data_IF_683396322979
#
_entry.id   IF_683396322979
#
_cell.length_a   1.000
_cell.length_b   1.000
_cell.length_c   1.000
_cell.angle_alpha   90.00
_cell.angle_beta   90.00
_cell.angle_gamma   90.00
#
_symmetry.space_group_name_H-M   'P 1'
#
loop_
_entity.id
_entity.type
_entity.pdbx_description
1 polymer ?
#
# COMPACT_ATOMS: atom_id res chain seq x y z
N UNK A 1 -11.35 -25.02 17.61
CA UNK A 1 -12.03 -23.70 16.76
C UNK A 1 -11.60 -23.72 15.51
N UNK A 2 -11.83 -23.13 14.19
CA UNK A 2 -11.75 -23.14 13.30
C UNK A 2 -10.39 -21.92 13.05
N UNK A 3 -9.29 -22.88 12.80
CA UNK A 3 -7.68 -22.22 12.94
C UNK A 3 -7.24 -21.66 11.58
N UNK A 4 -7.89 -20.95 10.94
CA UNK A 4 -8.61 -20.29 9.45
C UNK A 4 -8.32 -18.98 9.58
N UNK A 5 -8.10 -17.89 8.84
CA UNK A 5 -7.92 -16.57 8.74
C UNK A 5 -8.80 -16.52 7.75
N UNK A 6 -10.27 -15.39 8.14
CA UNK A 6 -11.40 -15.79 7.48
C UNK A 6 -11.16 -13.89 6.62
N UNK A 7 -11.25 -13.93 5.49
CA UNK A 7 -10.91 -13.09 4.36
C UNK A 7 -12.81 -12.07 4.51
N UNK A 8 -13.10 -10.84 5.18
CA UNK A 8 -13.82 -9.96 5.01
C UNK A 8 -13.79 -8.80 3.76
N UNK A 9 -14.32 -9.40 2.62
CA UNK A 9 -14.45 -7.98 2.06
C UNK A 9 -14.31 -6.54 2.02
N UNK A 10 -15.77 -6.70 2.67
CA UNK A 10 -16.46 -5.26 2.78
C UNK A 10 -15.91 -5.09 4.53
N UNK A 11 -14.84 -5.69 4.81
CA UNK A 11 -14.46 -5.29 6.19
C UNK A 11 -13.41 -3.95 5.62
N UNK A 12 -13.71 -2.59 7.14
CA UNK A 12 -12.96 -1.71 6.94
C UNK A 12 -11.90 -1.60 8.33
N UNK A 13 -11.02 -0.51 8.24
CA UNK A 13 -10.57 -0.08 9.68
C UNK A 13 -11.30 0.14 10.81
N UNK A 14 -12.59 0.30 10.88
CA UNK A 14 -14.00 -0.05 11.35
C UNK A 14 -14.25 -1.02 12.09
N UNK A 15 -13.92 -2.33 11.77
CA UNK A 15 -14.22 -3.26 11.50
C UNK A 15 -13.79 -4.10 12.91
N UNK A 16 -12.42 -4.07 13.14
CA UNK A 16 -12.09 -4.41 14.45
C UNK A 16 -12.53 -3.78 15.33
N UNK A 17 -12.79 -4.40 17.00
CA UNK A 17 -13.80 -3.67 17.86
C UNK A 17 -13.27 -2.34 18.28
N UNK A 18 -13.49 -1.15 18.80
CA UNK A 18 -13.69 0.03 19.41
C UNK A 18 -13.04 0.89 18.46
N UNK A 19 -13.00 0.66 17.26
CA UNK A 19 -12.69 1.76 16.17
C UNK A 19 -13.79 1.97 15.42
N UNK A 20 -13.74 4.06 15.83
CA UNK A 20 -15.33 4.53 15.01
C UNK A 20 -14.02 5.32 13.61
N UNK A 21 -14.46 5.48 12.82
CA UNK A 21 -14.48 6.89 11.76
C UNK A 21 -15.34 7.28 11.19
N UNK A 22 -15.53 8.33 10.68
CA UNK A 22 -15.81 9.39 9.76
C UNK A 22 -15.15 10.59 8.94
N UNK A 23 -16.06 11.08 7.79
CA UNK A 23 -15.13 12.10 7.11
C UNK A 23 -15.86 13.27 6.73
N UNK A 24 -16.05 14.35 6.55
CA UNK A 24 -16.34 15.54 5.87
C UNK A 24 -15.58 16.15 4.49
N UNK A 25 -16.91 16.86 3.83
CA UNK A 25 -16.51 17.93 2.57
C UNK A 25 -16.10 18.60 3.05
N UNK A 26 -14.64 19.52 3.09
CA UNK A 26 -14.28 20.77 3.80
C UNK A 26 -13.66 21.46 2.57
N UNK A 27 -13.48 21.13 1.65
CA UNK A 27 -12.87 22.32 0.23
C UNK A 27 -11.50 22.23 0.50
N UNK A 28 -11.10 21.19 0.87
CA UNK A 28 -9.47 21.46 0.84
C UNK A 28 -8.72 22.03 -0.44
N UNK A 29 -9.54 21.47 -1.69
CA UNK A 29 -9.33 21.54 -2.52
C UNK A 29 -10.41 22.50 -3.18
N UNK A 30 -10.62 23.67 -3.61
CA UNK A 30 -11.94 24.10 -3.97
C UNK A 30 -12.67 23.94 -5.52
N UNK A 31 -11.88 23.16 -5.76
CA UNK A 31 -13.04 22.06 -6.99
C UNK A 31 -12.91 20.85 -7.05
N UNK A 32 -12.86 20.49 -5.57
CA UNK A 32 -13.41 19.11 -5.72
C UNK A 32 -14.67 19.20 -4.42
N UNK A 33 -15.72 18.59 -4.66
CA UNK A 33 -16.98 18.24 -4.68
C UNK A 33 -17.03 16.72 -4.00
N UNK A 34 -15.72 16.57 -3.09
CA UNK A 34 -16.00 14.99 -2.34
C UNK A 34 -15.45 15.02 -1.12
N UNK A 35 -15.78 13.82 -0.27
CA UNK A 35 -14.66 14.30 1.23
C UNK A 35 -13.67 14.21 0.86
N UNK A 36 -12.81 14.83 1.49
CA UNK A 36 -11.13 15.72 1.80
C UNK A 36 -10.83 15.33 3.44
N UNK A 37 -11.71 15.55 4.57
CA UNK A 37 -10.70 15.37 5.69
C UNK A 37 -11.93 14.16 6.19
N UNK A 38 -10.63 13.64 7.09
CA UNK A 38 -11.56 12.33 7.88
C UNK A 38 -10.79 12.37 8.92
N UNK A 39 -11.01 11.49 9.92
CA UNK A 39 -10.68 11.05 11.29
C UNK A 39 -11.27 9.58 11.59
N UNK A 40 -10.18 8.72 12.10
CA UNK A 40 -10.48 7.83 13.16
C UNK A 40 -9.97 7.99 14.67
N UNK A 41 -10.99 6.75 15.13
CA UNK A 41 -10.11 7.03 16.79
C UNK A 41 -10.67 6.00 17.29
N UNK A 42 -10.05 5.28 18.04
CA UNK A 42 -10.23 3.89 19.20
C UNK A 42 -10.85 4.36 20.45
N UNK A 43 -11.29 3.90 20.95
CA UNK A 43 -11.86 3.92 22.33
C UNK A 43 -11.09 3.57 23.25
N UNK A 44 -9.77 2.93 22.73
CA UNK A 44 -8.66 2.88 24.12
C UNK A 44 -7.12 3.66 23.79
N UNK A 45 -6.32 3.70 23.68
CA UNK A 45 -4.93 3.82 23.66
C UNK A 45 -4.61 2.45 23.00
N UNK A 46 -4.21 2.68 21.43
CA UNK A 46 -3.05 1.69 21.00
C UNK A 46 -1.97 1.70 21.15
N UNK A 47 -1.04 0.31 21.18
CA UNK A 47 0.31 0.11 20.52
C UNK A 47 0.50 0.44 19.16
N UNK A 48 1.16 0.98 18.44
CA UNK A 48 1.67 1.42 17.43
C UNK A 48 2.86 0.98 16.51
N UNK A 49 2.52 0.74 15.49
CA UNK A 49 4.10 0.83 14.52
C UNK A 49 3.71 1.76 13.06
N UNK A 50 4.77 2.25 12.87
CA UNK A 50 4.46 2.93 11.68
C UNK A 50 5.91 2.93 10.69
N UNK A 51 5.27 2.90 9.45
CA UNK A 51 6.77 3.01 8.74
C UNK A 51 6.31 3.69 7.76
N UNK A 52 7.51 4.99 6.96
CA UNK A 52 7.39 6.14 6.59
C UNK A 52 8.49 6.44 5.36
N UNK A 53 7.89 7.04 4.20
CA UNK A 53 8.81 7.21 3.18
C UNK A 53 10.07 7.16 3.29
N UNK A 54 10.79 6.98 2.73
CA UNK A 54 12.51 7.28 2.54
C UNK A 54 12.92 8.28 1.61
N UNK A 55 11.98 8.94 1.13
CA UNK A 55 12.15 10.39 0.67
C UNK A 55 12.77 11.60 1.16
N UNK A 56 13.93 12.03 1.03
CA UNK A 56 14.44 12.63 1.38
C UNK A 56 13.43 14.11 1.69
N UNK A 57 12.65 14.71 0.82
CA UNK A 57 11.90 15.59 0.71
C UNK A 57 10.53 14.92 1.59
N UNK A 58 10.79 14.62 3.09
CA UNK A 58 9.43 14.31 3.51
C UNK A 58 8.48 15.70 4.00
N UNK A 59 7.26 15.74 3.99
CA UNK A 59 6.58 16.60 4.20
C UNK A 59 6.30 16.52 5.69
N UNK A 60 5.27 17.66 5.98
CA UNK A 60 5.28 17.80 7.42
C UNK A 60 4.69 17.32 8.14
N UNK A 61 3.29 16.99 7.70
CA UNK A 61 2.82 15.38 8.45
C UNK A 61 3.55 13.87 8.46
N UNK A 62 4.38 13.92 7.60
CA UNK A 62 5.24 12.84 7.94
C UNK A 62 6.10 13.31 9.57
N UNK A 63 6.86 14.38 9.04
CA UNK A 63 7.78 14.20 10.16
C UNK A 63 6.76 14.74 11.50
N UNK A 64 5.51 14.99 11.64
CA UNK A 64 5.10 15.72 12.65
C UNK A 64 4.82 13.85 13.00
N UNK A 65 4.32 12.80 12.29
CA UNK A 65 3.61 11.40 12.64
C UNK A 65 4.81 10.87 13.52
N UNK A 66 6.51 11.18 12.74
CA UNK A 66 7.16 10.33 12.95
C UNK A 66 7.65 10.72 14.82
N UNK A 67 7.50 11.57 14.89
CA UNK A 67 8.07 12.49 16.39
C UNK A 67 6.76 12.29 17.27
N UNK A 68 5.36 12.07 16.82
CA UNK A 68 4.39 11.80 17.57
C UNK A 68 4.70 9.77 18.06
N UNK A 69 4.52 9.10 17.49
CA UNK A 69 4.99 7.85 17.11
C UNK A 69 6.00 7.53 17.87
N UNK A 70 7.31 8.53 18.43
CA UNK A 70 8.40 7.83 18.90
C UNK A 70 8.18 6.73 20.13
N UNK A 71 7.18 6.82 20.87
CA UNK A 71 7.03 5.97 22.09
C UNK A 71 6.01 4.64 21.74
N UNK A 72 5.83 4.85 20.61
CA UNK A 72 5.12 3.56 19.97
C UNK A 72 3.42 3.82 20.28
N UNK A 73 2.61 5.24 20.56
CA UNK A 73 1.50 5.05 20.80
C UNK A 73 0.73 6.37 20.30
N UNK A 74 -0.38 5.77 19.54
CA UNK A 74 -1.79 6.33 18.95
C UNK A 74 -2.93 5.99 19.58
N UNK A 75 -3.94 7.14 19.55
CA UNK A 75 -5.15 6.82 19.79
C UNK A 75 -6.20 7.55 18.50
N UNK A 76 -5.90 8.02 17.64
CA UNK A 76 -6.10 8.77 16.53
C UNK A 76 -5.67 9.10 15.49
N UNK A 77 -6.42 9.02 14.20
CA UNK A 77 -5.99 9.41 13.00
C UNK A 77 -6.53 11.02 12.49
N UNK A 78 -5.74 12.30 11.84
CA UNK A 78 -6.39 12.87 11.17
C UNK A 78 -5.98 13.07 10.20
N UNK A 79 -6.51 13.10 8.66
CA UNK A 79 -6.01 12.40 7.43
C UNK A 79 -6.95 13.67 6.33
N UNK A 80 -6.19 14.23 5.78
CA UNK A 80 -6.97 15.00 4.24
C UNK A 80 -6.05 14.13 3.35
N UNK A 81 -7.32 14.59 2.16
CA UNK A 81 -6.77 14.99 0.56
C UNK A 81 -6.76 16.64 0.06
N UNK A 82 -6.14 16.25 -1.01
CA UNK A 82 -5.98 17.45 -1.99
C UNK A 82 -5.00 18.67 -1.66
N UNK A 83 -4.13 18.38 -0.34
CA UNK A 83 -3.01 19.30 -0.27
C UNK A 83 -2.50 18.24 0.81
N UNK A 84 -1.10 17.58 -0.08
CA UNK A 84 -0.21 17.14 0.51
C UNK A 84 0.88 17.66 1.55
N UNK A 85 0.70 18.82 1.89
CA UNK A 85 1.48 19.74 2.70
C UNK A 85 2.73 19.69 2.75
N UNK A 86 3.25 19.36 1.42
CA UNK A 86 4.87 19.05 1.24
C UNK A 86 5.31 20.10 0.84
N UNK A 87 6.88 20.80 1.06
CA UNK A 87 7.37 21.83 0.62
C UNK A 87 6.63 23.22 0.70
N UNK A 88 6.14 23.00 1.87
CA UNK A 88 4.98 24.40 2.15
C UNK A 88 5.91 25.13 3.80
N UNK A 89 6.96 24.43 3.67
CA UNK A 89 7.96 25.41 5.25
C UNK A 89 7.54 25.47 6.39
N UNK A 90 7.86 26.66 6.80
CA UNK A 90 7.49 26.75 8.59
C UNK A 90 5.76 26.32 8.82
N UNK A 91 5.20 27.64 7.84
CA UNK A 91 3.54 27.16 7.89
C UNK A 91 3.10 25.74 7.71
N UNK A 92 3.92 24.90 6.62
CA UNK A 92 2.93 23.91 6.66
C UNK A 92 3.17 22.60 7.88
N UNK A 93 4.44 23.34 8.18
CA UNK A 93 4.54 22.41 9.57
C UNK A 93 3.83 22.73 10.41
N UNK A 94 3.34 23.87 10.80
CA UNK A 94 2.63 24.84 12.08
C UNK A 94 0.99 24.18 11.62
N UNK A 95 0.67 23.89 10.27
CA UNK A 95 -0.44 23.60 9.75
C UNK A 95 -0.84 22.38 10.20
N UNK A 96 0.39 21.02 9.94
CA UNK A 96 0.56 19.80 10.68
C UNK A 96 0.20 19.85 12.20
N UNK A 97 1.15 20.93 12.87
CA UNK A 97 0.58 21.11 14.64
C UNK A 97 -0.76 20.99 14.89
N UNK A 98 -1.10 21.87 14.17
CA UNK A 98 -2.87 22.84 14.57
C UNK A 98 -3.66 21.42 14.10
N UNK A 99 -3.59 20.42 13.05
CA UNK A 99 -4.65 19.11 12.20
C UNK A 99 -4.79 18.55 13.88
N UNK A 100 -3.31 18.27 14.76
CA UNK A 100 -2.94 17.21 15.53
C UNK A 100 -3.78 17.75 16.86
N UNK A 101 -4.06 18.93 16.83
CA UNK A 101 -4.51 19.71 17.89
C UNK A 101 -5.98 19.89 18.07
N UNK A 102 -6.93 19.84 16.83
CA UNK A 102 -7.76 19.86 16.08
C UNK A 102 -8.81 18.74 16.81
N UNK A 103 -7.93 17.34 16.45
CA UNK A 103 -8.45 15.99 16.82
C UNK A 103 -8.31 15.64 18.02
N UNK A 104 -7.25 16.44 18.66
CA UNK A 104 -6.57 16.19 20.35
C UNK A 104 -7.96 17.01 21.02
N UNK A 105 -8.46 18.34 20.38
CA UNK A 105 -9.33 19.18 21.13
C UNK A 105 -10.42 17.93 20.53
N UNK A 106 -11.11 17.71 20.08
CA UNK A 106 -12.06 16.88 19.59
C UNK A 106 -12.64 15.43 20.72
N UNK A 107 -11.14 14.67 20.86
CA UNK A 107 -11.46 13.47 21.34
C UNK A 107 -11.20 13.74 22.81
N UNK A 108 -10.59 14.73 23.54
CA UNK A 108 -10.18 14.85 24.58
C UNK A 108 -8.48 14.09 25.17
N UNK A 109 -8.04 13.99 23.99
CA UNK A 109 -6.55 13.43 23.84
C UNK A 109 -5.56 14.02 24.24
N UNK A 110 -4.16 13.60 24.51
CA UNK A 110 -3.33 14.77 23.76
C UNK A 110 -2.87 14.35 22.62
N UNK A 111 -2.51 15.94 22.11
CA UNK A 111 -2.01 15.84 20.57
C UNK A 111 -0.90 15.12 19.87
N UNK A 112 -0.01 14.88 20.81
CA UNK A 112 0.56 13.63 20.68
C UNK A 112 0.38 12.26 20.62
N UNK A 113 -1.01 11.53 21.12
CA UNK A 113 -1.38 10.71 20.44
C UNK A 113 -2.28 10.94 19.22
N UNK A 114 -2.44 11.98 18.18
CA UNK A 114 -2.76 11.66 17.15
C UNK A 114 -1.44 11.68 15.95
N UNK A 115 -2.25 10.63 15.08
CA UNK A 115 -0.89 10.55 13.85
C UNK A 115 -1.73 11.69 12.24
N UNK A 116 -1.00 12.58 12.24
CA UNK A 116 -1.27 13.60 11.06
C UNK A 116 -1.13 13.21 9.45
N UNK A 117 -2.00 12.79 8.38
CA UNK A 117 -1.31 12.38 7.58
C UNK A 117 -2.24 13.39 6.23
N UNK A 118 -1.31 13.69 5.28
CA UNK A 118 -1.86 14.82 3.94
C UNK A 118 -1.93 13.76 2.55
N UNK A 119 -2.64 14.21 1.95
CA UNK A 119 -2.36 13.87 0.53
C UNK A 119 -2.89 14.47 -0.46
N UNK A 120 -2.07 14.81 -1.92
CA UNK A 120 -2.42 15.72 -2.71
C UNK A 120 -1.45 16.40 -3.56
N UNK A 121 -1.63 17.56 -3.65
CA UNK A 121 -0.84 18.70 -4.62
C UNK A 121 0.28 19.04 -3.71
N UNK A 122 1.40 18.62 -4.07
CA UNK A 122 3.07 19.15 -3.56
C UNK A 122 3.34 20.82 -3.82
N UNK A 123 3.51 21.64 -2.58
CA UNK A 123 3.84 22.82 -2.67
C UNK A 123 1.89 23.43 -2.43
N UNK A 124 2.11 25.37 -2.51
CA UNK A 124 0.71 25.96 -2.13
C UNK A 124 -0.03 25.13 -3.23
N UNK A 125 -1.70 25.35 -2.86
CA UNK A 125 -2.06 26.42 -1.97
C UNK A 125 -1.42 25.59 -0.26
N UNK A 126 -1.35 26.09 0.90
CA UNK A 126 -1.33 25.11 1.64
C UNK A 126 -2.65 25.43 2.07
N UNK A 127 -2.54 24.46 3.67
CA UNK A 127 -4.15 23.51 3.89
C UNK A 127 -5.24 24.63 4.45
N UNK A 128 -6.41 24.70 4.23
CA UNK A 128 -7.36 25.41 4.36
C UNK A 128 -7.83 25.63 6.42
N UNK A 129 -6.83 25.80 6.83
CA UNK A 129 -7.19 25.69 8.33
C UNK A 129 -8.32 26.06 9.06
N UNK A 130 -8.87 27.11 8.75
CA UNK A 130 -9.93 27.13 8.76
C UNK A 130 -11.40 26.50 8.74
N UNK A 131 -11.34 26.23 7.37
CA UNK A 131 -12.55 24.85 7.05
C UNK A 131 -11.85 23.62 8.01
N UNK A 132 -10.74 23.34 8.17
CA UNK A 132 -10.39 22.23 8.92
C UNK A 132 -10.96 21.63 9.68
N UNK A 133 -10.84 22.99 10.59
CA UNK A 133 -10.89 23.30 12.23
C UNK A 133 -12.88 23.24 12.31
N UNK A 134 -13.78 23.85 11.34
CA UNK A 134 -15.06 23.44 11.46
C UNK A 134 -15.23 22.17 11.03
N UNK A 135 -14.82 21.36 10.09
CA UNK A 135 -14.96 20.37 9.72
C UNK A 135 -14.69 18.99 10.49
N UNK A 136 -13.70 19.18 11.29
CA UNK A 136 -13.44 18.59 12.50
C UNK A 136 -14.47 18.51 13.57
N UNK A 137 -14.89 19.51 13.99
CA UNK A 137 -16.41 19.57 14.82
C UNK A 137 -16.99 19.13 13.93
N UNK A 138 -17.68 19.08 13.00
CA UNK A 138 -18.59 18.63 12.56
C UNK A 138 -18.68 17.65 12.50
N UNK A 139 -17.88 16.59 11.99
CA UNK A 139 -17.60 14.60 11.37
C UNK A 139 -17.97 14.26 12.25
N UNK A 140 -19.16 13.43 12.30
CA UNK A 140 -19.43 12.40 13.19
C UNK A 140 -19.17 11.09 13.02
N UNK A 141 -18.44 10.52 14.08
CA UNK A 141 -17.66 8.80 14.04
C UNK A 141 -18.57 7.93 14.18
N UNK A 142 -18.39 6.80 13.30
CA UNK A 142 -19.76 5.58 13.54
C UNK A 142 -18.77 4.36 13.12
N UNK A 143 -19.29 3.71 13.69
CA UNK A 143 -18.61 1.57 13.60
C UNK A 143 -19.07 1.56 12.00
N UNK A 144 -19.70 2.57 11.18
CA UNK A 144 -19.76 2.67 9.88
C UNK A 144 -18.89 3.15 8.92
N UNK A 145 -18.31 3.99 9.68
CA UNK A 145 -17.78 5.35 8.96
C UNK A 145 -16.01 4.86 8.38
N UNK A 146 -15.75 3.30 8.26
CA UNK A 146 -14.61 2.87 7.74
C UNK A 146 -14.48 3.21 6.12
N UNK A 147 -15.95 3.27 4.99
CA UNK A 147 -16.17 3.69 3.76
C UNK A 147 -15.71 4.92 3.86
N UNK A 148 -16.52 5.77 4.12
CA UNK A 148 -15.97 7.10 4.19
C UNK A 148 -14.07 7.77 4.43
N UNK A 149 -14.02 7.01 5.13
CA UNK A 149 -12.60 7.38 5.78
C UNK A 149 -11.53 6.53 4.60
N UNK A 150 -11.95 5.65 3.90
CA UNK A 150 -11.40 5.29 2.82
C UNK A 150 -11.67 6.21 1.36
N UNK A 151 -12.63 6.61 1.12
CA UNK A 151 -13.23 7.64 0.42
C UNK A 151 -12.43 9.21 0.42
N UNK A 152 -12.61 9.52 1.97
CA UNK A 152 -11.96 10.89 1.89
C UNK A 152 -10.35 10.91 1.49
N UNK A 153 -9.82 9.82 1.95
CA UNK A 153 -8.05 9.86 1.51
C UNK A 153 -7.99 9.50 0.08
N UNK A 154 -8.69 9.29 -0.85
CA UNK A 154 -8.35 9.06 -2.27
C UNK A 154 -7.99 10.30 -3.26
N UNK A 155 -7.72 10.40 -4.02
CA UNK A 155 -6.80 11.43 -4.85
C UNK A 155 -7.10 11.58 -6.26
N UNK A 156 -6.24 10.61 -7.13
CA UNK A 156 -6.70 10.12 -8.09
C UNK A 156 -7.58 8.67 -8.38
N UNK A 157 -7.36 8.20 -7.39
CA UNK A 157 -8.27 7.25 -7.15
C UNK A 157 -9.77 6.60 -8.12
N UNK A 158 -9.63 5.51 -8.26
CA UNK A 158 -11.29 5.64 -9.30
C UNK A 158 -12.14 4.69 -7.92
N UNK A 159 -11.86 3.72 -7.03
CA UNK A 159 -12.47 3.29 -5.95
C UNK A 159 -11.67 3.22 -4.84
N UNK A 160 -12.49 3.22 -3.50
CA UNK A 160 -12.50 3.05 -2.36
C UNK A 160 -11.27 1.51 -2.33
N UNK A 161 -10.13 1.38 -1.55
CA UNK A 161 -9.30 0.50 -1.34
C UNK A 161 -9.33 -0.43 0.34
N UNK A 162 -10.48 -1.40 0.47
CA UNK A 162 -10.78 -1.66 1.88
C UNK A 162 -10.65 -3.14 2.25
N UNK A 163 -10.35 -3.74 2.96
CA UNK A 163 -10.36 -5.47 3.31
C UNK A 163 -10.06 -5.46 5.23
N UNK A 164 -10.53 -6.49 5.41
CA UNK A 164 -10.49 -7.18 6.64
C UNK A 164 -10.20 -8.62 6.58
N UNK A 165 -9.83 -8.80 7.77
CA UNK A 165 -8.81 -10.56 7.95
C UNK A 165 -9.24 -11.18 9.18
N UNK A 166 -10.02 -11.80 9.61
CA UNK A 166 -10.41 -12.69 10.73
C UNK A 166 -9.98 -14.04 11.48
N UNK A 167 -9.20 -13.75 12.53
CA UNK A 167 -9.05 -15.00 12.76
C UNK A 167 -9.23 -15.55 14.44
N UNK A 168 -10.15 -16.64 14.81
CA UNK A 168 -10.10 -16.39 16.09
C UNK A 168 -11.21 -15.34 17.17
N UNK A 169 -10.54 -14.70 17.95
CA UNK A 169 -11.23 -13.75 18.36
C UNK A 169 -10.98 -12.42 17.81
N UNK A 170 -9.59 -12.26 17.12
CA UNK A 170 -9.60 -10.76 16.51
C UNK A 170 -9.98 -10.61 15.17
N UNK A 171 -9.46 -9.50 14.78
CA UNK A 171 -10.02 -8.75 13.54
C UNK A 171 -8.28 -7.92 12.86
N UNK A 172 -7.74 -7.94 11.99
CA UNK A 172 -7.19 -6.67 11.32
C UNK A 172 -8.23 -6.38 9.98
N UNK A 173 -8.53 -4.86 10.33
CA UNK A 173 -8.95 -4.13 9.63
C UNK A 173 -7.93 -3.16 8.36
N UNK A 174 -7.87 -3.11 6.83
CA UNK A 174 -6.97 -1.82 6.61
C UNK A 174 -7.72 -0.77 5.42
N UNK A 175 -7.38 -0.27 5.11
CA UNK A 175 -7.52 1.23 4.04
C UNK A 175 -6.73 1.55 3.40
N UNK A 176 -6.36 1.71 2.31
CA UNK A 176 -5.29 2.55 1.52
C UNK A 176 -5.84 3.32 0.30
N UNK A 177 -4.77 4.15 0.36
CA UNK A 177 -4.87 5.26 -1.07
C UNK A 177 -3.71 4.97 -1.53
N UNK A 178 -3.82 5.54 -3.63
CA UNK A 178 -2.87 5.65 -4.01
C UNK A 178 -2.89 4.10 -5.26
N UNK A 179 -2.69 5.56 -6.49
CA UNK A 179 -2.58 4.80 -7.78
C UNK A 179 -1.66 5.69 -8.58
N UNK A 180 -0.90 7.06 -8.41
CA UNK A 180 -0.16 7.10 -8.89
C UNK A 180 1.53 7.84 -8.36
N UNK A 181 2.37 7.98 -8.68
CA UNK A 181 4.20 8.00 -7.86
C UNK A 181 3.91 7.21 -6.42
N UNK A 182 3.96 5.91 -7.61
CA UNK A 182 4.17 4.54 -6.73
C UNK A 182 5.16 3.63 -7.17
N UNK A 183 6.67 3.78 -6.17
CA UNK A 183 7.97 3.21 -6.57
C UNK A 183 8.19 2.30 -4.92
N UNK A 184 9.25 0.76 -5.51
CA UNK A 184 8.99 0.54 -3.96
C UNK A 184 10.15 1.02 -3.71
N UNK A 185 10.04 0.99 -1.99
CA UNK A 185 11.11 1.57 -0.70
C UNK A 185 9.96 2.59 0.03
N UNK A 186 8.65 2.00 -0.35
CA UNK A 186 7.25 3.01 0.53
C UNK A 186 7.21 3.67 -0.64
N UNK A 187 6.15 3.14 -1.24
CA UNK A 187 5.56 3.75 -2.69
C UNK A 187 4.39 4.80 -1.73
N UNK A 188 3.85 5.89 -2.73
CA UNK A 188 3.05 6.91 -2.54
C UNK A 188 1.70 6.28 -1.98
N UNK A 189 1.62 6.23 -1.08
CA UNK A 189 0.66 5.66 -0.19
C UNK A 189 0.16 6.14 1.26
N UNK A 190 -1.29 6.14 1.83
CA UNK A 190 -1.63 6.15 2.76
C UNK A 190 -2.34 4.92 3.01
N UNK A 191 -1.67 3.92 4.04
CA UNK A 191 -2.24 3.00 4.65
C UNK A 191 -2.83 2.86 6.02
N UNK A 192 -3.82 3.05 6.72
CA UNK A 192 -4.36 2.88 7.87
C UNK A 192 -4.86 1.20 8.01
N UNK A 193 -3.99 0.42 9.09
CA UNK A 193 -4.43 -0.65 9.83
C UNK A 193 -5.07 -0.75 11.03
N UNK A 194 -5.83 -1.23 11.48
CA UNK A 194 -6.37 -1.13 13.01
C UNK A 194 -6.47 -2.74 13.04
N UNK A 195 -6.37 -3.11 14.39
CA UNK A 195 -6.70 -4.13 14.92
C UNK A 195 -7.27 -3.92 16.32
N UNK A 196 -8.12 -5.03 16.87
CA UNK A 196 -8.50 -5.12 18.17
C UNK A 196 -7.88 -6.64 18.96
N UNK A 197 -6.81 -7.03 18.27
CA UNK A 197 -5.78 -7.94 19.00
C UNK A 197 -4.89 -7.16 20.13
N UNK A 198 -4.71 -7.83 21.28
CA UNK A 198 -3.53 -7.04 22.05
C UNK A 198 -2.08 -7.79 21.86
N UNK A 199 -1.63 -6.50 21.23
CA UNK A 199 -0.16 -7.00 20.10
C UNK A 199 1.02 -6.34 20.93
N UNK A 200 1.83 -6.89 21.45
CA UNK A 200 3.12 -6.96 22.03
C UNK A 200 3.89 -5.41 21.31
N UNK A 201 4.33 -4.61 21.51
CA UNK A 201 5.24 -3.60 20.68
C UNK A 201 6.12 -3.81 19.83
N UNK A 202 7.18 -4.67 20.09
CA UNK A 202 8.55 -5.19 19.21
C UNK A 202 7.59 -5.94 18.98
N UNK A 203 6.84 -6.75 18.51
CA UNK A 203 5.96 -7.78 17.48
C UNK A 203 5.47 -6.84 16.55
N UNK A 204 4.38 -6.07 16.85
CA UNK A 204 3.31 -5.14 16.10
C UNK A 204 4.70 -4.41 14.79
N UNK A 205 5.65 -3.71 15.41
CA UNK A 205 6.55 -3.26 15.08
C UNK A 205 7.59 -4.19 13.76
N UNK A 206 8.00 -5.02 14.10
CA UNK A 206 8.45 -6.39 13.19
C UNK A 206 7.53 -7.25 12.08
N UNK A 207 5.91 -7.29 12.95
CA UNK A 207 5.34 -7.35 12.17
C UNK A 207 4.75 -6.72 11.23
N UNK A 208 4.60 -5.52 11.25
CA UNK A 208 4.27 -4.63 10.30
C UNK A 208 5.37 -4.37 9.14
N UNK A 209 6.65 -4.33 9.55
CA UNK A 209 7.62 -4.42 8.28
C UNK A 209 7.85 -5.49 7.83
N UNK A 210 7.68 -6.42 8.12
CA UNK A 210 7.63 -7.86 7.51
C UNK A 210 6.31 -8.44 6.26
N UNK A 211 4.92 -7.61 6.75
CA UNK A 211 4.22 -7.40 5.81
C UNK A 211 3.98 -6.37 5.06
N UNK A 212 4.78 -4.86 5.37
CA UNK A 212 5.24 -3.97 4.19
C UNK A 212 6.28 -4.35 3.04
N UNK A 213 6.97 -5.41 3.37
CA UNK A 213 8.48 -5.63 3.09
C UNK A 213 7.71 -6.69 2.09
N UNK A 214 7.14 -7.46 2.13
CA UNK A 214 6.24 -8.50 1.04
C UNK A 214 5.16 -8.23 0.01
N UNK A 215 4.81 -6.65 0.60
CA UNK A 215 3.77 -6.03 -0.21
C UNK A 215 4.27 -4.87 -0.57
N UNK A 216 3.67 -3.80 -0.35
CA UNK A 216 4.09 -2.59 -0.65
C UNK A 216 5.18 -2.16 -0.97
N UNK A 217 6.43 -2.63 -0.60
CA UNK A 217 7.50 -2.20 -0.87
C UNK A 217 8.15 -3.16 -2.08
N UNK A 218 6.77 -4.18 -2.79
CA UNK A 218 6.75 -5.34 -3.76
C UNK A 218 5.68 -4.32 -4.62
N UNK A 219 5.49 -3.55 -5.08
CA UNK A 219 4.22 -2.81 -6.25
C UNK A 219 5.33 -1.54 -6.92
N UNK A 220 5.08 -1.78 -7.98
CA UNK A 220 5.23 -0.31 -9.01
C UNK A 220 4.13 0.41 -10.19
N UNK A 221 4.11 1.33 -10.03
CA UNK A 221 3.16 1.73 -11.30
C UNK A 221 4.04 2.49 -12.01
N UNK A 222 4.86 3.59 -11.70
CA UNK A 222 5.75 5.24 -12.27
C UNK A 222 6.69 5.12 -11.91
N UNK A 223 7.50 4.40 -10.88
CA UNK A 223 8.52 4.63 -10.83
C UNK A 223 9.23 6.04 -10.02
N UNK A 224 8.20 6.51 -9.62
CA UNK A 224 8.08 7.98 -8.63
C UNK A 224 7.94 7.47 -7.12
N UNK A 225 8.94 8.13 -6.20
CA UNK A 225 8.34 8.04 -4.95
C UNK A 225 8.51 9.16 -3.93
N UNK A 226 7.02 9.07 -3.59
CA UNK A 226 6.09 10.33 -2.60
C UNK A 226 6.88 10.86 -1.35
N UNK A 227 6.66 11.63 -0.77
CA UNK A 227 6.55 12.94 -0.16
C UNK A 227 6.40 12.32 1.35
N UNK A 228 5.10 11.82 0.89
CA UNK A 228 3.77 11.68 2.13
C UNK A 228 3.87 10.05 2.71
N UNK A 229 4.71 8.98 2.13
CA UNK A 229 4.16 7.75 2.51
C UNK A 229 3.85 6.96 3.97
N UNK A 230 2.93 6.51 4.22
CA UNK A 230 2.62 5.88 5.57
C UNK A 230 2.23 5.03 5.47
N UNK A 231 2.93 3.71 6.18
CA UNK A 231 2.14 2.25 6.39
C UNK A 231 1.54 2.27 7.93
N UNK A 232 0.45 2.88 8.55
CA UNK A 232 0.01 2.35 10.16
C UNK A 232 -0.69 1.49 10.72
N UNK A 233 0.06 0.56 11.54
CA UNK A 233 -1.06 -0.03 12.25
C UNK A 233 -1.15 0.56 13.75
N UNK A 234 -2.61 0.42 14.42
CA UNK A 234 -3.31 0.45 15.62
C UNK A 234 -3.73 -0.68 16.13
N UNK A 235 -3.40 -0.93 17.37
CA UNK A 235 -3.41 -2.28 18.13
C UNK A 235 -4.70 -1.66 19.54
N UNK A 236 -5.67 -1.79 19.66
CA UNK A 236 -6.02 -1.36 20.76
C UNK A 236 -6.31 -2.19 21.72
N UNK A 237 -5.93 -3.86 21.25
CA UNK A 237 -6.28 -4.77 22.63
C UNK A 237 -7.80 -5.00 23.09
N UNK A 238 -8.64 -4.88 22.38
CA UNK A 238 -10.43 -4.83 23.03
C UNK A 238 -10.85 -6.41 22.07
N UNK A 239 -10.16 -7.14 21.47
CA UNK A 239 -10.56 -8.47 21.78
C UNK A 239 -10.08 -9.37 22.95
N UNK A 240 -10.58 -10.42 23.33
CA UNK A 240 -9.81 -11.23 24.39
C UNK A 240 -9.03 -11.89 23.85
N UNK A 241 -8.45 -12.06 24.97
CA UNK A 241 -7.05 -13.29 24.65
C UNK A 241 -5.44 -12.70 25.36
N UNK A 242 -4.76 -13.56 25.21
CA UNK A 242 -3.51 -12.93 25.65
C UNK A 242 -2.85 -12.08 24.96
N UNK A 243 -1.53 -10.97 24.99
CA UNK A 243 -1.07 -10.61 24.16
C UNK A 243 0.08 -11.08 23.16
N UNK A 244 -0.42 -10.88 22.23
CA UNK A 244 0.57 -11.88 21.42
C UNK A 244 1.96 -11.26 20.97
N UNK A 245 2.53 -11.50 21.46
CA UNK A 245 4.48 -11.98 21.27
C UNK A 245 4.92 -12.64 20.45
N UNK A 246 5.92 -12.28 20.20
CA UNK A 246 7.19 -13.34 19.17
C UNK A 246 6.83 -15.00 19.26
N UNK A 247 6.67 -15.41 20.81
CA UNK A 247 6.30 -16.84 21.26
C UNK A 247 5.04 -17.26 21.86
N UNK A 248 3.93 -16.39 21.06
CA UNK A 248 2.14 -16.33 21.28
C UNK A 248 2.42 -17.66 19.82
N UNK A 249 1.02 -18.43 20.33
CA UNK A 249 0.91 -19.48 19.48
C UNK A 249 0.13 -18.76 17.98
N UNK A 250 -0.70 -17.82 18.29
CA UNK A 250 -0.95 -16.94 16.97
C UNK A 250 -0.14 -16.14 16.53
N UNK A 251 0.78 -16.18 16.97
CA UNK A 251 2.08 -14.86 16.61
C UNK A 251 2.26 -15.21 14.99
N UNK A 252 1.99 -16.72 14.20
CA UNK A 252 2.46 -16.90 12.57
C UNK A 252 0.84 -16.13 11.89
N UNK A 253 0.00 -16.73 12.52
CA UNK A 253 -1.41 -16.70 11.96
C UNK A 253 -1.54 -15.18 12.17
N UNK A 254 -1.13 -14.37 13.39
CA UNK A 254 -1.34 -12.76 13.15
C UNK A 254 -0.34 -11.80 12.27
N UNK A 255 0.91 -12.32 11.80
CA UNK A 255 1.70 -11.70 10.95
C UNK A 255 0.93 -12.54 9.84
N UNK A 256 0.56 -13.56 9.08
CA UNK A 256 -0.26 -14.05 7.87
C UNK A 256 -1.21 -13.46 7.46
N UNK A 257 -2.14 -13.03 8.75
CA UNK A 257 -3.47 -12.24 8.18
C UNK A 257 -3.00 -10.69 7.88
N UNK A 258 -2.32 -9.98 8.53
CA UNK A 258 -1.31 -8.70 8.48
C UNK A 258 -1.12 -8.69 6.65
N UNK A 259 -0.24 -9.60 6.82
CA UNK A 259 0.34 -9.71 5.37
C UNK A 259 -0.48 -9.90 4.34
N UNK A 260 -1.52 -10.66 4.03
CA UNK A 260 -2.28 -11.07 3.28
C UNK A 260 -3.03 -9.65 2.89
N UNK A 261 -3.85 -9.16 4.47
CA UNK A 261 -4.56 -7.78 4.35
C UNK A 261 -3.55 -6.71 3.29
N UNK A 262 -2.31 -6.52 3.40
CA UNK A 262 -1.00 -5.80 3.10
C UNK A 262 -1.13 -6.04 1.52
N UNK A 263 -0.84 -7.49 1.29
CA UNK A 263 -0.84 -7.80 -0.21
C UNK A 263 -2.20 -7.11 -0.85
N UNK A 264 -3.44 -7.87 -0.44
CA UNK A 264 -4.46 -7.18 -0.83
C UNK A 264 -4.51 -6.33 -1.24
N UNK A 265 -4.28 -5.22 -0.66
CA UNK A 265 -4.30 -3.30 -0.34
C UNK A 265 -3.62 -3.38 -1.61
N UNK A 266 -2.07 -3.71 -1.47
CA UNK A 266 -0.88 -3.61 -2.53
C UNK A 266 -1.61 -3.59 -4.00
N UNK A 267 -2.07 -4.73 -3.86
CA UNK A 267 -2.64 -5.19 -5.30
C UNK A 267 -3.71 -4.84 -6.01
N UNK A 268 -4.72 -4.01 -4.70
CA UNK A 268 -5.70 -3.16 -5.31
C UNK A 268 -5.11 -1.66 -5.55
N UNK A 269 -4.06 -1.27 -5.28
CA UNK A 269 -3.75 -0.10 -5.93
C UNK A 269 -3.15 -0.56 -7.41
N UNK A 270 -2.29 -1.61 -7.92
CA UNK A 270 -1.72 -1.71 -8.83
C UNK A 270 -3.08 -1.72 -9.62
N UNK A 271 -3.89 -2.77 -9.47
CA UNK A 271 -5.61 -2.90 -10.16
C UNK A 271 -5.79 -0.98 -10.79
N UNK A 272 -5.61 -0.46 -9.70
CA UNK A 272 -6.37 1.02 -9.97
C UNK A 272 -5.56 2.33 -10.77
N UNK A 273 -4.00 1.46 -10.57
CA UNK A 273 -2.88 2.43 -11.40
C UNK A 273 -3.57 3.52 -12.41
N UNK A 274 -3.18 5.00 -12.55
CA UNK A 274 -3.55 5.72 -13.19
C UNK A 274 -3.74 5.35 -14.72
N UNK A 275 -4.50 5.69 -15.53
CA UNK A 275 -4.69 5.19 -16.94
C UNK A 275 -4.12 3.66 -17.19
N UNK A 276 -3.74 2.86 -16.21
CA UNK A 276 -3.19 1.11 -16.30
C UNK A 276 -4.75 0.50 -16.72
N UNK A 277 -4.29 -0.60 -17.95
CA UNK A 277 -5.05 -1.46 -18.03
C UNK A 277 -4.98 -2.85 -17.61
N UNK A 278 -3.64 -3.06 -16.35
CA UNK A 278 -3.13 -4.70 -16.37
C UNK A 278 -2.57 -4.73 -15.27
N UNK A 279 -2.74 -5.45 -14.13
CA UNK A 279 -2.07 -5.61 -13.30
C UNK A 279 -0.89 -6.85 -13.91
N UNK A 280 0.53 -6.62 -13.80
CA UNK A 280 1.76 -7.70 -14.06
C UNK A 280 2.02 -8.51 -12.21
N UNK A 281 1.76 -9.44 -12.16
CA UNK A 281 1.86 -10.35 -11.30
C UNK A 281 3.17 -11.13 -11.97
N UNK A 282 4.52 -10.62 -10.86
CA UNK A 282 6.15 -11.52 -11.51
C UNK A 282 6.41 -12.65 -10.47
N UNK A 283 6.22 -13.72 -10.34
CA UNK A 283 6.95 -14.65 -9.28
C UNK A 283 8.48 -14.92 -9.45
N UNK A 284 9.77 -14.61 -9.07
CA UNK A 284 10.76 -15.20 -9.19
C UNK A 284 10.97 -15.91 -8.12
N UNK A 285 11.03 -17.41 -8.93
CA UNK A 285 11.70 -18.32 -7.74
C UNK A 285 13.11 -19.23 -8.05
N UNK A 286 13.62 -20.21 -7.34
CA UNK A 286 15.01 -20.46 -7.69
C UNK A 286 16.04 -19.35 -7.24
N UNK A 287 15.80 -18.22 -6.68
CA UNK A 287 17.33 -17.95 -6.08
C UNK A 287 17.69 -18.03 -4.86
N UNK A 288 18.98 -17.47 -5.31
CA UNK A 288 19.61 -18.10 -4.06
C UNK A 288 19.45 -17.33 -3.12
N UNK A 289 19.08 -16.38 -2.56
CA UNK A 289 18.51 -15.47 -1.71
C UNK A 289 17.23 -15.30 -1.77
N UNK A 290 16.55 -14.78 -0.58
CA UNK A 290 15.02 -13.90 -0.57
C UNK A 290 15.09 -11.89 -1.44
N UNK A 291 16.40 -11.69 -0.86
CA UNK A 291 16.74 -10.21 -1.55
C UNK A 291 16.84 -10.70 -3.33
N UNK A 292 17.73 -11.52 -3.56
CA UNK A 292 18.02 -11.77 -4.81
C UNK A 292 16.30 -11.83 -5.95
N UNK A 293 15.52 -12.57 -5.02
CA UNK A 293 14.23 -13.23 -6.04
C UNK A 293 13.27 -11.31 -5.76
N UNK A 294 13.52 -10.83 -4.38
CA UNK A 294 12.97 -9.48 -4.39
C UNK A 294 13.63 -8.62 -5.85
N UNK A 295 14.99 -8.10 -5.66
CA UNK A 295 15.01 -7.37 -6.70
C UNK A 295 14.69 -7.78 -7.82
N UNK A 296 15.19 -9.57 -8.09
CA UNK A 296 14.66 -9.41 -10.00
C UNK A 296 13.41 -9.20 -10.00
N UNK A 297 12.11 -10.09 -9.13
CA UNK A 297 11.13 -9.65 -9.28
C UNK A 297 10.41 -8.09 -9.37
N UNK A 298 10.91 -7.20 -8.94
CA UNK A 298 10.66 -5.65 -8.78
C UNK A 298 11.49 -4.69 -9.84
N UNK A 299 12.51 -5.39 -10.50
CA UNK A 299 12.96 -5.04 -11.70
C UNK A 299 12.43 -5.07 -12.81
N UNK A 300 11.56 -6.45 -12.98
CA UNK A 300 10.94 -6.83 -14.02
C UNK A 300 9.46 -5.85 -14.31
N UNK A 301 9.07 -5.35 -12.77
CA UNK A 301 7.07 -4.64 -12.92
C UNK A 301 8.04 -3.31 -13.40
N UNK A 302 8.99 -2.49 -13.12
CA UNK A 302 9.81 -1.25 -12.65
C UNK A 302 10.03 -0.71 -14.48
N UNK A 303 10.36 -2.20 -15.24
CA UNK A 303 10.91 -1.84 -16.34
C UNK A 303 9.83 -1.40 -17.48
N UNK A 304 9.98 0.08 -17.87
CA UNK A 304 9.28 0.73 -18.80
C UNK A 304 9.18 -0.47 -20.29
N UNK A 305 10.24 -0.52 -20.55
CA UNK A 305 10.24 -1.72 -21.43
C UNK A 305 9.32 -3.06 -21.59
N UNK A 306 8.92 -3.65 -19.88
CA UNK A 306 8.09 -4.48 -20.43
C UNK A 306 6.63 -4.07 -19.58
N UNK A 307 6.88 -3.28 -19.25
CA UNK A 307 4.97 -2.13 -18.79
C UNK A 307 4.73 -2.18 -20.07
N UNK A 308 5.29 -1.38 -21.17
CA UNK A 308 4.83 -0.90 -22.80
C UNK A 308 4.39 -2.12 -23.11
N UNK A 309 5.11 -3.71 -23.32
CA UNK A 309 5.11 -4.52 -24.32
C UNK A 309 3.84 -5.53 -23.35
N UNK A 310 3.56 -5.34 -22.39
CA UNK A 310 2.21 -5.92 -21.73
C UNK A 310 0.83 -4.82 -22.08
N UNK A 311 0.80 -3.80 -22.29
CA UNK A 311 -0.21 -3.00 -23.00
C UNK A 311 -0.57 -3.19 -24.35
N UNK A 312 0.61 -3.44 -25.08
CA UNK A 312 0.47 -3.76 -26.71
C UNK A 312 0.50 -5.17 -26.90
N UNK A 313 0.06 -5.88 -25.68
CA UNK A 313 0.25 -8.21 -25.70
C UNK A 313 0.98 -8.25 -26.70
N UNK A 314 2.86 -7.30 -26.46
CA UNK A 314 4.14 -8.23 -27.23
C UNK A 314 4.63 -9.16 -25.88
N UNK A 315 4.72 -10.78 -26.57
CA UNK A 315 5.11 -11.29 -25.89
C UNK A 315 6.46 -11.38 -25.51
N UNK A 316 7.13 -9.96 -24.99
CA UNK A 316 8.60 -9.37 -25.07
C UNK A 316 9.13 -10.35 -24.06
N UNK A 317 10.05 -11.69 -23.86
CA UNK A 317 10.46 -12.29 -23.09
C UNK A 317 11.93 -11.94 -23.21
N UNK A 318 12.31 -10.90 -24.23
CA UNK A 318 13.82 -10.48 -24.02
C UNK A 318 13.76 -9.35 -23.36
N UNK A 319 12.71 -8.52 -22.88
CA UNK A 319 12.34 -7.26 -22.35
C UNK A 319 12.59 -7.74 -20.76
N UNK A 320 11.76 -8.97 -20.51
CA UNK A 320 11.91 -9.20 -19.15
C UNK A 320 13.50 -10.07 -18.83
N UNK A 321 13.44 -10.91 -19.66
CA UNK A 321 15.65 -11.50 -19.09
C UNK A 321 16.25 -9.97 -19.27
N UNK A 322 15.92 -9.60 -20.10
CA UNK A 322 17.37 -7.90 -19.67
C UNK A 322 16.79 -7.34 -18.53
N UNK A 323 15.53 -7.30 -18.26
CA UNK A 323 15.11 -6.34 -16.55
C UNK A 323 15.58 -7.25 -15.41
N UNK A 324 15.79 -8.87 -15.61
CA UNK A 324 16.04 -9.59 -14.48
C UNK A 324 17.45 -9.32 -14.66
N UNK A 325 18.49 -9.23 -15.70
CA UNK A 325 19.78 -9.08 -15.95
C UNK A 325 20.09 -7.83 -15.61
N UNK A 326 19.14 -6.71 -15.74
CA UNK A 326 19.67 -5.26 -14.82
C UNK A 326 19.42 -5.60 -13.31
N UNK A 327 18.40 -6.30 -12.65
CA UNK A 327 18.21 -6.66 -11.32
C UNK A 327 19.51 -6.60 -10.47
N UNK A 328 20.47 -6.99 -10.45
CA UNK A 328 21.70 -7.50 -10.10
C UNK A 328 21.48 -8.65 -9.45
N UNK A 329 20.66 -9.63 -9.39
CA UNK A 329 20.72 -11.18 -8.46
C UNK A 329 21.01 -11.78 -9.19
N UNK A 330 21.88 -12.69 -8.76
CA UNK A 330 22.92 -13.85 -8.97
C UNK A 330 22.07 -14.33 -10.39
N UNK A 331 22.26 -14.65 -11.18
CA UNK A 331 21.93 -16.15 -12.26
C UNK A 331 22.78 -16.98 -13.14
N UNK A 332 22.75 -17.79 -13.73
CA UNK A 332 22.74 -18.63 -14.68
C UNK A 332 22.37 -18.18 -16.22
N UNK A 333 22.17 -17.14 -16.90
CA UNK A 333 21.07 -17.23 -18.24
C UNK A 333 20.96 -18.93 -18.46
N UNK A 334 21.76 -19.69 -19.03
CA UNK A 334 21.27 -21.08 -19.49
C UNK A 334 20.63 -22.00 -18.48
N UNK A 335 20.68 -21.21 -17.00
CA UNK A 335 19.50 -21.90 -16.58
C UNK A 335 18.44 -21.43 -15.94
N UNK A 336 18.16 -20.37 -16.72
CA UNK A 336 17.04 -19.62 -16.08
C UNK A 336 15.73 -19.99 -17.43
N UNK A 337 14.49 -20.34 -16.34
CA UNK A 337 13.37 -20.47 -17.04
C UNK A 337 11.92 -19.54 -16.93
N UNK A 338 11.51 -19.14 -18.06
CA UNK A 338 10.30 -17.83 -18.12
C UNK A 338 9.42 -18.54 -18.59
N UNK A 339 8.41 -18.39 -18.09
CA UNK A 339 6.80 -18.58 -18.19
C UNK A 339 6.13 -17.23 -17.96
N UNK A 340 5.04 -17.61 -18.95
CA UNK A 340 3.28 -16.76 -18.97
C UNK A 340 2.31 -17.96 -18.53
N UNK A 341 1.29 -17.71 -17.65
CA UNK A 341 0.08 -18.58 -17.44
C UNK A 341 -0.57 -18.47 -18.18
N UNK A 342 -0.94 -19.32 -19.10
CA UNK A 342 -2.12 -19.68 -19.97
C UNK A 342 -3.61 -19.81 -19.80
N UNK A 343 -4.47 -18.81 -20.33
CA UNK A 343 -5.96 -18.29 -19.65
C UNK A 343 -6.65 -20.03 -19.55
N UNK A 344 -6.03 -21.07 -20.30
CA UNK A 344 -6.55 -22.26 -20.32
C UNK A 344 -6.16 -23.10 -19.15
N UNK A 345 -4.91 -22.70 -18.18
CA UNK A 345 -4.55 -23.19 -17.22
C UNK A 345 -3.45 -24.09 -17.90
N UNK A 346 -2.54 -23.92 -17.04
CA UNK A 346 -1.00 -24.02 -16.56
C UNK A 346 -0.02 -22.91 -17.05
N UNK A 347 1.38 -23.40 -17.43
CA UNK A 347 2.55 -22.25 -17.59
C UNK A 347 2.78 -22.43 -18.96
N UNK A 348 3.03 -21.51 -19.94
CA UNK A 348 3.75 -21.46 -21.01
C UNK A 348 5.09 -20.86 -21.11
N UNK A 349 6.13 -21.87 -21.14
CA UNK A 349 7.55 -21.82 -21.30
C UNK A 349 7.44 -21.23 -22.58
N UNK A 350 8.59 -19.97 -22.02
CA UNK A 350 8.97 -19.14 -23.10
C UNK A 350 9.95 -18.74 -24.07
N UNK A 351 11.00 -19.58 -21.95
CA UNK A 351 13.00 -19.31 -22.73
C UNK A 351 13.11 -20.43 -21.50
N UNK A 352 14.04 -21.38 -21.68
CA UNK A 352 14.66 -22.28 -20.89
C UNK A 352 16.14 -22.74 -21.81
N UNK A 353 17.02 -23.37 -20.79
CA UNK A 353 18.06 -23.74 -21.87
C UNK A 353 18.87 -22.95 -22.37
N UNK A 354 18.94 -21.75 -22.07
CA UNK A 354 19.50 -20.58 -22.51
C UNK A 354 19.18 -20.24 -23.76
N UNK A 355 18.45 -20.63 -24.18
CA UNK A 355 17.19 -20.33 -25.93
C UNK A 355 15.79 -20.17 -25.91
N UNK A 356 15.11 -19.50 -26.52
CA UNK A 356 13.69 -19.14 -26.53
C UNK A 356 13.19 -21.19 -26.86
N UNK A 357 12.01 -21.52 -26.27
CA UNK A 357 11.07 -22.64 -26.54
C UNK A 357 10.54 -22.72 -28.30
N UNK A 358 11.33 -21.83 -29.11
CA UNK A 358 10.08 -22.32 -30.33
C UNK A 358 8.31 -21.84 -30.60
N UNK A 359 8.09 -20.88 -29.57
CA UNK A 359 7.15 -20.67 -29.18
C UNK A 359 5.94 -19.88 -30.08
N UNK A 360 4.93 -20.61 -29.99
CA UNK A 360 3.78 -20.12 -30.96
C UNK A 360 3.12 -18.70 -30.58
N UNK A 361 3.88 -17.70 -31.23
CA UNK A 361 3.35 -16.65 -30.85
C UNK A 361 2.02 -15.87 -30.49
N UNK A 362 0.87 -16.37 -31.35
CA UNK A 362 -0.51 -16.47 -31.29
C UNK A 362 -0.90 -17.30 -29.57
N UNK A 363 -0.34 -18.19 -28.83
CA UNK A 363 -0.53 -18.46 -27.63
C UNK A 363 -0.28 -17.53 -26.23
N UNK A 364 1.46 -17.34 -26.92
CA UNK A 364 1.82 -16.01 -25.93
C UNK A 364 0.80 -14.94 -25.85
N UNK A 365 0.82 -14.20 -26.86
CA UNK A 365 -0.14 -13.04 -26.99
C UNK A 365 -1.47 -13.56 -26.19
N UNK A 366 -2.12 -14.49 -26.41
CA UNK A 366 -3.33 -14.99 -25.83
C UNK A 366 -3.35 -14.54 -23.92
N UNK A 367 -2.11 -15.03 -23.57
CA UNK A 367 -1.53 -14.78 -22.01
C UNK A 367 -1.81 -13.47 -21.52
N UNK A 368 -1.68 -12.38 -22.29
CA UNK A 368 -1.37 -11.24 -22.45
C UNK A 368 -2.99 -10.38 -22.50
N UNK A 369 -3.59 -11.15 -22.91
CA UNK A 369 -5.14 -10.36 -23.40
C UNK A 369 -5.78 -10.11 -21.77
N UNK A 370 -5.97 -11.05 -20.48
CA UNK A 370 -6.54 -11.17 -19.54
C UNK A 370 -6.16 -9.26 -18.67
N UNK A 371 -7.01 -8.63 -17.72
CA UNK A 371 -6.34 -7.78 -17.10
C UNK A 371 -5.32 -8.07 -16.09
N UNK A 372 -5.35 -9.67 -15.47
CA UNK A 372 -4.33 -9.72 -14.64
C UNK A 372 -3.43 -10.81 -15.58
N UNK A 373 -1.84 -10.39 -15.77
CA UNK A 373 -0.76 -11.22 -16.23
C UNK A 373 -0.44 -11.29 -15.45
N UNK A 374 0.23 -13.19 -15.41
CA UNK A 374 0.98 -13.79 -14.47
C UNK A 374 2.36 -13.96 -15.18
N UNK A 375 3.95 -13.81 -14.84
CA UNK A 375 5.00 -13.88 -15.31
C UNK A 375 5.77 -14.70 -14.13
N UNK A 376 6.30 -15.74 -14.55
CA UNK A 376 7.52 -17.08 -13.80
C UNK A 376 8.35 -16.29 -14.44
N UNK A 377 9.57 -16.56 -13.75
CA UNK A 377 10.60 -16.49 -13.68
C UNK A 377 11.54 -17.25 -12.63
N UNK A 378 12.26 -18.72 -13.33
CA UNK A 378 12.72 -19.37 -12.30
C UNK A 378 14.09 -19.26 -12.41
N UNK A 379 15.44 -18.96 -11.56
CA UNK A 379 16.59 -18.31 -11.74
C UNK A 379 17.56 -19.47 -11.48
N UNK A 380 16.97 -20.92 -10.87
CA UNK A 380 17.25 -22.13 -10.79
C UNK A 380 18.94 -21.77 -9.58
N UNK A 381 19.16 -21.28 -8.68
CA UNK A 381 20.41 -20.65 -7.75
C UNK A 381 20.18 -21.49 -6.31
N UNK A 382 18.57 -21.87 -6.27
CA UNK A 382 18.42 -21.96 -4.77
C UNK A 382 16.92 -22.65 -4.91
N UNK A 383 16.27 -21.90 -3.59
CA UNK A 383 14.78 -22.18 -2.95
C UNK A 383 14.28 -20.70 -2.60
N UNK A 384 15.14 -19.56 -2.41
CA UNK A 384 14.17 -18.39 -2.79
C UNK A 384 13.21 -18.20 -3.75
N UNK A 385 12.23 -17.33 -2.94
CA UNK A 385 11.36 -16.94 -3.72
C UNK A 385 10.76 -15.81 -3.35
N UNK A 386 10.10 -14.58 -4.29
CA UNK A 386 9.49 -13.45 -4.34
C UNK A 386 8.63 -13.13 -5.06
N UNK A 387 7.40 -12.45 -4.69
CA UNK A 387 6.35 -11.50 -6.14
C UNK A 387 6.62 -10.46 -6.38
N UNK A 388 6.11 -9.63 -7.29
CA UNK A 388 5.99 -8.29 -7.39
C UNK A 388 4.69 -7.48 -8.05
N UNK A 389 4.05 -7.00 -7.84
CA UNK A 389 2.88 -6.76 -8.73
C UNK A 389 3.37 -4.95 -9.45
N UNK A 390 3.02 -4.85 -11.18
CA UNK A 390 2.96 -3.90 -11.54
C UNK A 390 1.72 -2.86 -12.38
N UNK A 391 1.79 -2.00 -13.05
CA UNK A 391 0.93 -1.59 -13.87
C UNK A 391 1.44 -1.60 -14.90
N UNK A 392 0.43 -1.90 -16.18
CA UNK A 392 0.68 -1.45 -17.99
C UNK A 392 1.48 -0.38 -17.65
N UNK A 393 2.18 0.13 -18.76
CA UNK A 393 1.97 1.81 -19.29
C UNK A 393 1.33 2.29 -19.93
N UNK A 394 0.61 2.94 -20.32
CA UNK A 394 -0.46 3.18 -21.39
C UNK A 394 -0.31 4.60 -22.05
N UNK A 395 -0.53 4.76 -23.31
CA UNK A 395 -0.91 6.49 -23.49
C UNK A 395 -1.84 7.37 -22.53
N UNK A 396 -2.88 6.85 -21.51
CA UNK A 396 -4.09 7.33 -21.19
C UNK A 396 -3.21 7.97 -19.86
N UNK A 397 -2.22 6.83 -19.39
CA UNK A 397 -1.11 6.88 -18.35
C UNK A 397 -0.28 8.82 -18.36
N UNK A 398 0.44 8.88 -19.88
CA UNK A 398 0.88 9.88 -20.21
C UNK A 398 -0.12 11.26 -20.52
N UNK A 399 -1.26 10.72 -20.82
CA UNK A 399 -2.60 11.84 -20.91
C UNK A 399 -2.73 12.35 -19.78
N UNK A 400 -3.08 11.88 -18.54
CA UNK A 400 -3.80 12.31 -17.02
C UNK A 400 -2.38 12.99 -16.61
N UNK A 401 -1.00 12.01 -16.70
CA UNK A 401 -0.09 12.64 -16.00
C UNK A 401 0.32 14.55 -16.43
N UNK A 402 0.15 14.69 -18.02
CA UNK A 402 0.18 15.62 -18.42
C UNK A 402 -0.91 16.82 -18.35
N UNK A 403 -1.77 16.84 -18.00
CA UNK A 403 -2.80 17.68 -17.95
C UNK A 403 -3.50 17.40 -16.50
N UNK A 404 -3.15 16.68 -15.63
CA UNK A 404 -3.71 17.31 -14.16
C UNK A 404 -2.74 17.41 -13.08
N UNK A 405 -2.29 17.79 -12.18
CA UNK A 405 -1.66 18.69 -11.07
C UNK A 405 -2.16 18.03 -10.24
N UNK A 406 -1.64 16.91 -10.07
CA UNK A 406 -1.85 16.42 -8.33
C UNK A 406 -1.07 16.88 -7.03
#
# INVERSE_FOLDING_TARGET
MDNRIEIQPDGTVTTPKGFVAGAAAVGVRSDWDKLDLTLLYSEKPCTTAAVFTTNNLKAAPVLISESHLADGKAQAVIANSGCANCATGKRGHADAIEMAQLAGQKFGIDPHDVVVASTGVIGPPHLPMDKIADGVKEISLTSEGGIDFANAIMTTDTVPKYIAAKHGAWTIGGVVKGVGMIHPNMATMLCFLTTDAPVAPDFLKSALKTAVDVSFNMIDIDNDMSTNDMALVMANGMADGDTIDAGHPDAAAFQEALSLVCAHLAKAMVADAEGGTKVIEVLVSGAASHEDARKAAREVVTSVGVKTAMTGHDPNFGRILAAVGNSGAAFDIDNVELYFRSPEGGDLCLFKDGTPTGLDRTKAEACLIPQEIYVRVDLAQGDSSATAWGSDLTEEFVRLNSLYTT
#
